data_IF_707713918519
#
_entry.id   IF_707713918519
#
_cell.length_a   1.000
_cell.length_b   1.000
_cell.length_c   1.000
_cell.angle_alpha   90.00
_cell.angle_beta   90.00
_cell.angle_gamma   90.00
#
_symmetry.space_group_name_H-M   'P 1'
#
loop_
_entity.id
_entity.type
_entity.pdbx_description
1 polymer ?
#
# COMPACT_ATOMS: atom_id res chain seq x y z
N UNK A 1 19.90 2.64 -9.62
CA UNK A 1 19.47 3.46 -8.07
C UNK A 1 19.64 2.62 -6.84
N UNK A 2 19.38 3.28 -5.87
CA UNK A 2 19.18 1.73 -4.35
C UNK A 2 17.95 1.25 -4.65
N UNK A 3 17.09 1.26 -5.24
CA UNK A 3 15.83 0.46 -5.81
C UNK A 3 15.73 0.45 -7.03
N UNK A 4 14.75 -0.96 -8.01
CA UNK A 4 14.84 -0.90 -9.09
C UNK A 4 13.51 -0.44 -9.66
N UNK A 5 13.63 0.49 -10.86
CA UNK A 5 12.47 1.16 -11.70
C UNK A 5 11.46 -0.07 -11.64
N UNK A 6 10.06 0.25 -11.34
CA UNK A 6 9.29 -0.26 -11.83
C UNK A 6 8.25 0.74 -11.75
N UNK A 7 7.46 0.42 -12.72
CA UNK A 7 5.81 1.19 -13.37
C UNK A 7 4.75 0.81 -12.78
N UNK A 8 4.50 -0.46 -11.51
CA UNK A 8 3.79 -0.43 -10.83
C UNK A 8 4.34 -1.70 -10.03
N UNK A 9 3.25 -1.85 -8.70
CA UNK A 9 3.40 -3.26 -8.24
C UNK A 9 2.80 -4.33 -8.60
N UNK A 10 1.54 -4.21 -8.82
CA UNK A 10 1.07 -5.45 -9.40
C UNK A 10 0.21 -5.14 -10.79
N UNK A 11 0.23 -5.72 -11.38
CA UNK A 11 -0.26 -5.98 -13.08
C UNK A 11 -1.52 -5.85 -13.26
N UNK A 12 -2.11 -6.76 -12.23
CA UNK A 12 -3.39 -7.06 -11.89
C UNK A 12 -4.31 -6.50 -10.69
N UNK A 13 -3.99 -5.23 -11.30
CA UNK A 13 -4.95 -4.16 -10.69
C UNK A 13 -5.21 -2.57 -11.64
N UNK A 14 -5.83 -1.95 -11.73
CA UNK A 14 -7.09 -0.95 -12.25
C UNK A 14 -5.76 0.77 -12.21
N UNK A 15 -5.61 1.23 -13.60
CA UNK A 15 -4.08 1.92 -13.55
C UNK A 15 -4.24 3.49 -12.33
N UNK A 16 -5.88 3.58 -12.26
CA UNK A 16 -5.75 5.02 -11.25
C UNK A 16 -5.57 4.94 -9.57
N UNK A 17 -5.67 3.39 -8.95
CA UNK A 17 -5.22 3.13 -8.05
C UNK A 17 -4.07 3.72 -7.16
N UNK A 18 -4.35 4.44 -6.40
CA UNK A 18 -2.96 5.02 -5.88
C UNK A 18 -1.92 4.13 -5.08
N UNK A 19 -2.97 2.98 -4.52
CA UNK A 19 -2.12 1.72 -3.86
C UNK A 19 -1.03 0.94 -4.56
N UNK A 20 -1.69 0.98 -6.04
CA UNK A 20 -0.67 0.55 -6.56
C UNK A 20 0.56 1.33 -7.49
N UNK A 21 1.38 2.00 -7.15
CA UNK A 21 2.38 3.45 -7.53
C UNK A 21 3.51 2.09 -7.84
N UNK A 22 4.17 3.07 -8.48
CA UNK A 22 5.55 2.77 -9.43
C UNK A 22 6.54 2.84 -8.13
N UNK A 23 7.85 2.15 -8.05
CA UNK A 23 8.84 1.76 -7.40
C UNK A 23 9.98 2.60 -7.72
N UNK A 24 10.50 3.21 -7.25
CA UNK A 24 11.81 3.75 -7.78
C UNK A 24 13.14 4.10 -6.40
N UNK A 25 14.34 4.54 -6.67
CA UNK A 25 15.08 5.19 -5.68
C UNK A 25 14.90 6.08 -5.46
N UNK A 26 14.54 6.78 -6.23
CA UNK A 26 13.82 8.33 -5.78
C UNK A 26 12.04 7.97 -5.52
N UNK A 27 11.71 8.13 -4.72
CA UNK A 27 10.03 8.45 -4.26
C UNK A 27 9.99 9.82 -3.56
N UNK A 28 8.59 9.89 -3.42
CA UNK A 28 7.92 11.14 -3.02
C UNK A 28 6.39 10.97 -2.84
N UNK A 29 5.58 11.24 -1.74
CA UNK A 29 4.59 11.08 -1.60
C UNK A 29 3.69 10.37 -1.81
N UNK A 30 4.30 9.03 -1.32
CA UNK A 30 4.06 7.81 -1.86
C UNK A 30 4.04 7.36 -3.50
N UNK A 31 4.61 8.09 -4.72
CA UNK A 31 4.52 8.17 -5.95
C UNK A 31 3.38 8.40 -6.68
N UNK A 32 2.42 9.13 -5.70
CA UNK A 32 1.24 9.51 -6.35
C UNK A 32 0.91 11.33 -6.13
N UNK A 33 0.49 11.95 -7.30
CA UNK A 33 0.36 13.28 -7.41
C UNK A 33 -1.13 13.44 -6.75
N UNK A 34 -1.52 14.80 -6.39
CA UNK A 34 -2.83 15.43 -5.84
C UNK A 34 -3.54 16.16 -6.98
N UNK A 35 -4.50 14.79 -7.37
CA UNK A 35 -5.52 15.80 -8.72
C UNK A 35 -7.17 16.19 -7.84
N UNK A 36 -7.26 17.12 -8.20
CA UNK A 36 -8.32 17.90 -7.86
C UNK A 36 -9.22 18.81 -8.88
N UNK A 37 -10.38 18.87 -8.59
CA UNK A 37 -11.03 19.04 -9.61
C UNK A 37 -12.43 20.23 -9.02
N UNK A 38 -12.46 21.85 -9.15
CA UNK A 38 -14.17 22.17 -8.85
C UNK A 38 -14.80 22.88 -9.64
N UNK A 39 -16.16 22.43 -9.78
CA UNK A 39 -17.09 22.81 -10.70
C UNK A 39 -16.88 24.64 -10.96
N UNK A 40 -16.88 24.76 -12.26
CA UNK A 40 -16.56 26.49 -12.83
C UNK A 40 -17.43 26.65 -14.16
N UNK A 41 -19.03 26.68 -13.77
CA UNK A 41 -19.83 26.63 -14.68
C UNK A 41 -20.52 25.44 -14.86
N UNK A 42 -20.45 25.48 -16.39
CA UNK A 42 -20.64 24.23 -16.92
C UNK A 42 -19.95 23.33 -17.22
N UNK A 43 -18.40 24.09 -16.78
CA UNK A 43 -17.23 22.75 -16.84
C UNK A 43 -16.25 22.53 -15.16
N UNK A 44 -15.53 21.99 -15.33
CA UNK A 44 -14.53 21.83 -14.12
C UNK A 44 -13.06 22.66 -14.33
N UNK A 45 -12.71 23.13 -13.23
CA UNK A 45 -11.51 23.70 -13.24
C UNK A 45 -10.19 22.41 -12.18
N UNK A 46 -9.24 22.44 -12.87
CA UNK A 46 -8.75 21.37 -12.56
C UNK A 46 -7.18 21.67 -12.59
N UNK A 47 -6.60 20.90 -11.16
CA UNK A 47 -5.05 20.96 -10.67
C UNK A 47 -4.48 19.75 -10.35
N UNK A 48 -3.71 19.79 -10.58
CA UNK A 48 -2.66 18.79 -10.58
C UNK A 48 -0.83 18.77 -9.80
N UNK A 49 -0.92 18.67 -8.18
CA UNK A 49 0.19 19.02 -7.52
C UNK A 49 0.96 17.83 -6.89
N UNK A 50 1.99 18.39 -6.40
CA UNK A 50 2.64 17.89 -4.93
C UNK A 50 2.27 17.99 -3.97
N UNK A 51 1.25 17.57 -3.46
CA UNK A 51 0.58 17.91 -1.99
C UNK A 51 1.72 18.03 -1.30
N UNK A 52 1.99 19.02 0.13
CA UNK A 52 2.39 19.03 1.00
C UNK A 52 1.98 19.93 2.02
N UNK A 53 2.28 19.61 3.00
CA UNK A 53 1.95 20.60 4.26
C UNK A 53 1.78 22.43 4.22
N UNK A 54 3.29 22.48 3.19
CA UNK A 54 3.39 24.03 3.40
C UNK A 54 3.30 24.62 2.00
N UNK A 55 3.52 23.73 0.90
CA UNK A 55 4.03 24.20 -0.54
C UNK A 55 3.18 22.92 -1.48
N UNK A 56 2.92 23.69 -2.49
CA UNK A 56 1.77 22.79 -3.58
C UNK A 56 2.45 22.93 -4.66
N UNK A 57 3.61 22.43 -5.25
CA UNK A 57 4.25 22.93 -6.38
C UNK A 57 3.32 22.16 -7.44
N UNK A 58 2.88 22.61 -8.62
CA UNK A 58 2.25 22.03 -9.93
C UNK A 58 3.36 21.12 -10.22
N UNK A 59 2.99 20.24 -10.67
CA UNK A 59 3.36 19.04 -11.65
C UNK A 59 2.98 19.12 -13.02
N UNK A 60 3.66 18.90 -13.47
CA UNK A 60 3.41 19.36 -15.68
C UNK A 60 3.39 18.19 -16.16
N UNK A 61 4.29 17.15 -15.30
CA UNK A 61 4.41 15.40 -15.97
C UNK A 61 3.60 14.53 -15.91
N UNK A 62 2.33 15.04 -15.28
CA UNK A 62 0.78 14.37 -15.32
C UNK A 62 0.11 15.50 -15.62
N UNK A 63 -0.77 14.78 -16.39
CA UNK A 63 -1.97 15.62 -17.19
C UNK A 63 -3.48 15.27 -17.03
N UNK A 64 -4.55 15.79 -16.15
CA UNK A 64 -5.74 15.01 -16.10
C UNK A 64 -6.39 16.11 -17.16
N UNK A 65 -7.29 15.49 -17.79
CA UNK A 65 -8.37 16.02 -18.93
C UNK A 65 -9.87 15.40 -18.14
N UNK A 66 -11.05 16.39 -18.42
CA UNK A 66 -11.98 15.59 -18.53
C UNK A 66 -12.72 15.16 -19.94
N UNK A 67 -13.16 13.99 -19.27
CA UNK A 67 -13.96 13.14 -21.06
C UNK A 67 -15.19 13.62 -20.71
N UNK A 68 -16.17 13.78 -21.89
CA UNK A 68 -17.77 13.89 -21.71
C UNK A 68 -18.19 12.17 -22.29
N UNK A 69 -18.25 11.47 -21.12
CA UNK A 69 -18.29 9.98 -20.63
C UNK A 69 -18.94 9.36 -19.54
N UNK A 70 -19.53 8.46 -19.61
CA UNK A 70 -19.68 7.45 -18.38
C UNK A 70 -19.03 6.96 -17.72
N UNK A 71 -17.91 5.61 -18.54
CA UNK A 71 -17.54 4.86 -18.30
C UNK A 71 -16.16 4.87 -19.85
N UNK A 72 -14.89 4.33 -19.60
CA UNK A 72 -14.31 4.43 -18.03
C UNK A 72 -14.02 5.47 -16.85
N UNK A 73 -13.96 4.86 -16.02
CA UNK A 73 -13.84 6.15 -14.69
C UNK A 73 -12.62 6.81 -15.21
N UNK A 74 -11.86 6.16 -15.10
CA UNK A 74 -10.37 6.58 -15.90
C UNK A 74 -9.55 6.21 -17.04
N UNK A 75 -8.96 6.75 -17.72
CA UNK A 75 -8.14 6.70 -18.85
C UNK A 75 -6.50 6.76 -18.92
N UNK A 76 -5.86 5.67 -19.03
CA UNK A 76 -4.42 6.60 -18.60
C UNK A 76 -3.43 6.45 -19.75
N UNK A 77 -2.41 7.00 -20.69
CA UNK A 77 -1.09 7.31 -21.37
C UNK A 77 -0.10 7.14 -21.19
N UNK A 78 0.86 6.32 -21.32
CA UNK A 78 1.73 6.28 -20.86
C UNK A 78 3.29 7.38 -21.36
N UNK A 79 2.61 8.35 -22.10
CA UNK A 79 3.58 9.04 -23.11
C UNK A 79 4.82 9.65 -21.96
N UNK A 80 5.26 10.78 -23.19
CA UNK A 80 6.64 11.33 -21.99
C UNK A 80 5.74 12.39 -20.78
N UNK A 81 4.20 12.87 -20.79
CA UNK A 81 3.82 13.29 -19.79
C UNK A 81 2.67 12.40 -20.04
N UNK A 82 2.36 11.93 -18.59
CA UNK A 82 1.58 10.98 -18.16
C UNK A 82 -0.11 11.29 -18.25
N UNK A 83 -0.47 10.99 -19.18
CA UNK A 83 -2.07 11.99 -19.60
C UNK A 83 -2.92 10.98 -19.29
N UNK A 84 -3.52 11.27 -18.21
CA UNK A 84 -4.73 10.61 -17.74
C UNK A 84 -6.38 11.34 -18.31
N UNK A 85 -7.28 11.10 -18.07
CA UNK A 85 -8.58 11.54 -18.41
C UNK A 85 -9.69 10.80 -17.73
N UNK A 86 -10.88 11.96 -16.84
CA UNK A 86 -11.51 11.25 -16.02
C UNK A 86 -12.87 11.54 -16.29
N UNK A 87 -14.00 10.25 -16.29
CA UNK A 87 -15.17 10.42 -16.77
C UNK A 87 -15.88 11.88 -15.84
N UNK A 88 -16.31 13.25 -16.38
CA UNK A 88 -17.70 13.96 -16.17
C UNK A 88 -18.56 13.59 -15.51
N UNK A 89 -19.21 12.39 -16.06
CA UNK A 89 -20.42 11.78 -15.15
C UNK A 89 -20.02 11.35 -13.14
N UNK A 90 -18.63 10.82 -13.02
CA UNK A 90 -18.28 10.59 -11.95
C UNK A 90 -17.95 12.09 -11.22
N UNK A 91 -17.85 13.20 -11.92
CA UNK A 91 -17.69 14.78 -11.04
C UNK A 91 -18.39 15.01 -11.00
N UNK A 92 -18.53 15.13 -9.41
CA UNK A 92 -19.94 16.12 -8.65
C UNK A 92 -19.13 17.40 -8.56
N UNK A 93 -19.61 18.41 -7.40
CA UNK A 93 -19.57 19.82 -7.55
C UNK A 93 -18.19 20.02 -6.96
N UNK A 94 -16.41 19.08 -6.55
CA UNK A 94 -16.24 19.18 -6.60
C UNK A 94 -15.62 18.35 -6.00
N UNK A 95 -13.79 18.08 -5.73
CA UNK A 95 -13.30 16.86 -5.04
C UNK A 95 -11.72 16.46 -5.79
N UNK A 96 -11.39 15.53 -4.49
CA UNK A 96 -9.83 15.52 -5.17
C UNK A 96 -9.58 13.78 -4.83
N UNK A 97 -8.43 13.29 -6.16
CA UNK A 97 -8.45 12.39 -5.85
C UNK A 97 -6.67 12.36 -6.06
N UNK A 98 -6.11 11.13 -5.87
CA UNK A 98 -4.36 10.95 -5.24
C UNK A 98 -4.39 9.90 -6.56
N UNK A 99 -3.68 10.27 -7.53
CA UNK A 99 -3.43 9.13 -9.15
C UNK A 99 -2.07 8.65 -8.72
N UNK A 100 -1.69 7.57 -9.23
CA UNK A 100 -0.15 7.14 -8.96
C UNK A 100 0.72 7.78 -10.04
N UNK A 101 1.86 7.91 -9.96
CA UNK A 101 3.18 8.47 -11.00
C UNK A 101 3.42 7.20 -11.54
N UNK A 102 3.75 7.04 -12.46
CA UNK A 102 4.95 5.76 -13.54
C UNK A 102 6.07 6.56 -13.27
N UNK A 103 6.32 7.19 -13.20
CA UNK A 103 8.01 7.77 -13.32
C UNK A 103 8.09 8.70 -11.76
N UNK A 104 8.11 8.16 -11.02
CA UNK A 104 8.73 8.11 -9.62
C UNK A 104 10.29 9.44 -10.07
N UNK A 105 11.04 8.82 -10.39
CA UNK A 105 12.14 9.40 -10.33
C UNK A 105 12.54 10.83 -11.27
N UNK A 106 11.38 10.86 -12.16
CA UNK A 106 11.20 12.52 -13.07
C UNK A 106 10.35 13.40 -12.08
N UNK A 107 9.48 12.90 -11.26
CA UNK A 107 8.51 13.76 -10.43
C UNK A 107 9.44 14.45 -8.82
N UNK A 108 9.84 13.75 -8.71
CA UNK A 108 10.84 13.90 -7.54
C UNK A 108 11.99 15.30 -7.81
N UNK A 109 12.68 14.74 -9.25
CA UNK A 109 13.45 16.23 -9.77
C UNK A 109 12.53 17.35 -9.97
N UNK A 110 11.38 16.89 -10.82
CA UNK A 110 10.50 18.36 -11.03
C UNK A 110 10.07 18.99 -10.13
N UNK A 111 9.65 18.23 -9.53
CA UNK A 111 9.55 18.86 -8.10
C UNK A 111 10.28 19.62 -6.97
N UNK A 112 11.72 19.14 -6.85
CA UNK A 112 12.67 19.42 -6.31
C UNK A 112 12.68 20.55 -6.75
N UNK A 113 12.98 20.44 -8.54
CA UNK A 113 13.46 21.78 -9.34
C UNK A 113 12.68 23.36 -9.06
N UNK A 114 11.60 23.30 -8.76
CA UNK A 114 10.37 24.03 -8.16
C UNK A 114 10.52 24.73 -6.48
N UNK A 115 10.50 23.41 -6.02
CA UNK A 115 11.45 23.82 -4.62
C UNK A 115 12.53 24.63 -3.99
N UNK A 116 13.90 24.32 -5.15
CA UNK A 116 14.98 25.18 -5.29
C UNK A 116 14.51 26.33 -5.56
N UNK A 117 13.93 26.72 -7.07
CA UNK A 117 13.73 28.14 -7.32
C UNK A 117 13.04 29.03 -5.94
N UNK A 118 12.52 28.56 -5.48
CA UNK A 118 11.72 29.08 -4.57
C UNK A 118 12.07 29.68 -3.39
N UNK A 119 13.24 28.67 -2.82
CA UNK A 119 14.78 29.03 -2.33
C UNK A 119 15.54 30.28 -3.19
N UNK A 120 15.19 30.47 -4.37
CA UNK A 120 16.38 31.71 -5.62
C UNK A 120 17.70 30.66 -6.17
N UNK A 121 17.69 29.06 -5.50
CA UNK A 121 18.58 28.46 -6.47
C UNK A 121 17.70 27.88 -7.85
N UNK A 122 18.70 28.38 -9.19
CA UNK A 122 18.06 27.97 -10.49
C UNK A 122 18.79 26.60 -10.49
N UNK A 123 18.01 25.63 -11.15
CA UNK A 123 18.42 24.10 -11.48
C UNK A 123 17.67 23.90 -13.10
N UNK A 124 18.76 23.61 -13.62
CA UNK A 124 18.18 22.97 -15.33
C UNK A 124 17.40 22.26 -15.29
N UNK A 125 16.76 21.82 -16.34
CA UNK A 125 15.80 20.40 -16.25
C UNK A 125 16.71 19.11 -15.75
N UNK A 126 16.44 18.28 -15.05
CA UNK A 126 17.24 16.48 -14.51
C UNK A 126 16.92 16.19 -15.65
N UNK A 127 18.14 15.62 -16.11
CA UNK A 127 18.19 14.51 -16.43
C UNK A 127 18.78 12.99 -15.97
N UNK A 128 18.31 11.84 -16.22
CA UNK A 128 18.38 10.56 -15.97
C UNK A 128 19.34 10.46 -15.41
N UNK A 129 20.20 10.08 -14.46
CA UNK A 129 21.74 9.31 -14.19
C UNK A 129 21.54 7.93 -14.02
N UNK A 130 22.47 6.88 -14.70
CA UNK A 130 22.35 5.55 -14.94
C UNK A 130 23.19 5.25 -14.38
N UNK A 131 24.08 5.92 -13.38
CA UNK A 131 25.24 5.70 -12.74
C UNK A 131 25.21 6.77 -11.17
N UNK A 132 25.37 6.10 -10.38
CA UNK A 132 25.75 7.34 -9.32
C UNK A 132 26.43 8.33 -10.00
N UNK A 133 26.01 9.68 -9.53
CA UNK A 133 27.05 10.63 -10.16
C UNK A 133 28.35 10.64 -9.12
N UNK A 134 29.44 11.14 -9.00
CA UNK A 134 30.47 11.66 -8.50
C UNK A 134 30.10 12.78 -8.08
N UNK A 135 30.45 13.00 -6.71
CA UNK A 135 30.47 14.75 -6.06
C UNK A 135 31.08 15.09 -4.75
N UNK A 136 30.69 15.77 -4.36
CA UNK A 136 30.52 16.14 -2.56
C UNK A 136 29.10 16.21 -1.87
N UNK A 137 28.80 15.43 -1.07
CA UNK A 137 27.66 15.16 -0.62
C UNK A 137 27.62 16.82 0.29
N UNK A 138 26.52 17.62 0.14
CA UNK A 138 25.91 18.60 -0.09
C UNK A 138 25.26 18.71 1.81
N UNK A 139 24.46 17.44 2.08
CA UNK A 139 23.28 17.71 2.93
C UNK A 139 22.61 15.84 2.58
N UNK A 140 22.61 15.71 3.88
CA UNK A 140 21.92 14.20 3.84
C UNK A 140 20.75 14.90 5.01
N UNK A 141 19.56 13.57 4.60
CA UNK A 141 18.31 13.69 5.28
C UNK A 141 18.13 11.99 5.64
N UNK A 142 18.09 11.54 6.65
CA UNK A 142 17.66 10.21 7.21
C UNK A 142 16.43 10.36 7.75
N UNK A 143 15.46 9.09 7.24
CA UNK A 143 14.34 8.49 7.41
C UNK A 143 14.36 8.26 9.05
N UNK A 144 13.19 8.03 9.73
CA UNK A 144 12.68 8.09 10.84
C UNK A 144 13.80 6.44 11.34
N UNK A 145 13.79 5.68 12.24
CA UNK A 145 14.10 4.59 12.26
C UNK A 145 13.16 3.43 11.59
N UNK A 146 13.56 2.00 11.26
CA UNK A 146 12.96 0.89 10.69
C UNK A 146 12.06 0.74 11.46
N UNK A 147 11.70 0.56 12.90
CA UNK A 147 10.60 0.06 13.50
C UNK A 147 9.53 1.29 13.43
N UNK A 148 9.88 2.34 13.28
CA UNK A 148 8.82 3.66 13.35
C UNK A 148 8.37 3.24 11.63
N UNK A 149 8.96 3.26 11.04
CA UNK A 149 8.43 3.28 9.58
C UNK A 149 7.89 2.01 9.21
N UNK A 150 7.91 0.64 9.69
CA UNK A 150 7.21 -0.58 9.79
C UNK A 150 6.13 -0.04 10.59
N UNK A 151 6.02 0.20 11.80
CA UNK A 151 4.42 0.61 12.70
C UNK A 151 3.90 1.39 11.57
N UNK A 152 4.28 2.72 11.31
CA UNK A 152 3.11 3.10 10.09
C UNK A 152 2.94 2.80 8.67
N UNK A 153 3.48 1.88 8.17
CA UNK A 153 3.61 0.84 7.00
C UNK A 153 2.17 -0.69 7.59
N UNK A 154 2.89 -1.03 8.75
CA UNK A 154 1.70 -1.99 9.35
C UNK A 154 0.33 -1.50 9.53
N UNK A 155 0.24 0.19 10.07
CA UNK A 155 -0.73 0.75 10.65
C UNK A 155 -1.87 1.22 9.54
N UNK A 156 -0.89 2.00 8.43
CA UNK A 156 -1.59 2.40 6.76
C UNK A 156 -1.87 1.15 6.04
N UNK A 157 -1.49 0.37 6.30
CA UNK A 157 -1.12 -0.53 4.93
C UNK A 157 -0.38 -0.48 3.77
N UNK A 158 0.96 0.54 3.94
CA UNK A 158 1.27 1.17 2.61
C UNK A 158 2.47 0.34 1.87
N UNK A 159 1.63 -0.05 0.77
CA UNK A 159 2.06 -0.75 -0.18
C UNK A 159 3.89 -0.79 -0.66
N UNK A 160 3.82 0.69 -1.34
CA UNK A 160 5.21 1.25 -1.85
C UNK A 160 6.24 0.78 -0.19
N UNK A 161 6.24 1.23 0.87
CA UNK A 161 6.97 1.29 1.70
C UNK A 161 7.03 -0.35 1.88
N UNK A 162 6.17 -1.57 2.01
CA UNK A 162 6.48 -2.95 2.06
C UNK A 162 7.22 -3.48 0.70
N UNK A 163 6.92 -2.71 -0.68
CA UNK A 163 8.43 -3.12 -1.55
C UNK A 163 9.49 -2.37 -1.33
N UNK A 164 9.47 -1.28 -0.85
CA UNK A 164 10.88 -0.92 -0.22
C UNK A 164 11.65 -1.78 0.42
N UNK A 165 11.22 -2.02 1.33
CA UNK A 165 11.77 -2.79 2.63
C UNK A 165 12.07 -3.79 2.04
N UNK A 166 11.08 -4.52 1.69
CA UNK A 166 11.64 -5.81 1.30
C UNK A 166 12.58 -5.94 -0.33
N UNK A 167 12.48 -5.23 -0.72
CA UNK A 167 13.75 -4.61 -1.83
C UNK A 167 14.68 -4.65 -1.30
N UNK A 168 14.60 -3.86 -0.30
CA UNK A 168 16.19 -3.49 0.37
C UNK A 168 16.58 -4.37 1.16
N UNK A 169 16.13 -5.10 2.03
CA UNK A 169 16.47 -6.65 2.75
C UNK A 169 16.50 -7.11 1.87
N UNK A 170 16.33 -7.62 0.71
CA UNK A 170 16.75 -9.02 0.01
C UNK A 170 17.74 -8.22 -0.78
N UNK A 171 17.81 -7.20 -1.27
CA UNK A 171 18.97 -6.96 -2.01
C UNK A 171 19.27 -7.00 -3.38
N UNK A 172 17.42 -7.53 -4.06
CA UNK A 172 17.49 -8.34 -5.23
C UNK A 172 17.03 -7.08 -6.40
N UNK A 173 17.45 -6.92 -7.51
CA UNK A 173 17.21 -6.36 -8.22
C UNK A 173 16.23 -6.49 -8.86
N UNK A 174 14.84 -7.24 -8.43
CA UNK A 174 13.37 -7.05 -9.56
C UNK A 174 12.82 -7.33 -7.88
N UNK A 175 10.98 -7.02 -8.38
CA UNK A 175 10.66 -7.59 -7.29
C UNK A 175 10.27 -9.11 -7.31
N UNK A 176 10.32 -9.53 -7.95
CA UNK A 176 9.77 -11.20 -8.16
C UNK A 176 10.94 -12.16 -7.35
N UNK A 177 12.75 -11.92 -7.63
CA UNK A 177 13.57 -12.15 -7.29
C UNK A 177 14.07 -12.28 -5.66
N UNK A 178 13.16 -10.75 -5.64
CA UNK A 178 12.95 -9.88 -3.93
C UNK A 178 12.05 -11.23 -3.42
N UNK A 179 10.99 -11.59 -3.68
CA UNK A 179 9.91 -12.44 -2.54
C UNK A 179 9.87 -13.64 -2.53
N UNK A 180 11.11 -14.04 -3.78
CA UNK A 180 11.17 -15.71 -4.08
C UNK A 180 12.78 -15.98 -2.66
N UNK A 181 13.46 -14.36 -2.86
CA UNK A 181 14.39 -14.65 -1.47
C UNK A 181 14.20 -15.03 -0.29
N UNK A 182 12.63 -13.94 -0.16
CA UNK A 182 12.12 -13.43 0.77
C UNK A 182 11.39 -15.66 1.29
N UNK A 183 10.64 -15.76 0.45
CA UNK A 183 10.31 -17.20 0.68
C UNK A 183 11.21 -18.13 0.84
N UNK A 184 12.42 -18.12 0.70
CA UNK A 184 13.59 -19.16 1.15
C UNK A 184 14.06 -18.93 2.30
N UNK A 185 13.86 -17.48 2.85
CA UNK A 185 13.94 -16.95 3.87
C UNK A 185 13.08 -17.30 5.27
N UNK A 186 12.09 -17.62 4.51
CA UNK A 186 10.79 -18.16 5.27
C UNK A 186 10.98 -19.55 5.10
N UNK A 187 11.48 -20.01 4.74
CA UNK A 187 11.45 -21.54 4.61
C UNK A 187 12.33 -21.95 5.29
N UNK A 188 13.79 -21.35 5.36
CA UNK A 188 14.69 -21.85 6.20
C UNK A 188 14.60 -21.03 7.56
N UNK A 189 14.07 -19.95 7.43
CA UNK A 189 13.93 -19.81 9.27
C UNK A 189 13.30 -20.51 10.02
N UNK A 190 11.73 -20.55 9.89
CA UNK A 190 10.61 -21.10 10.29
C UNK A 190 9.67 -22.34 10.15
N UNK A 191 10.98 -23.05 8.84
CA UNK A 191 10.18 -24.29 8.13
C UNK A 191 8.97 -23.99 7.67
N UNK A 192 8.48 -23.38 7.13
CA UNK A 192 7.26 -22.94 6.41
C UNK A 192 7.09 -22.58 4.82
N UNK A 193 6.78 -23.06 4.13
CA UNK A 193 5.94 -23.26 2.93
C UNK A 193 5.44 -22.38 2.89
N UNK A 194 5.86 -21.01 1.70
CA UNK A 194 5.01 -19.82 1.21
C UNK A 194 5.48 -20.17 -0.05
N UNK A 195 4.89 -19.31 -0.90
CA UNK A 195 5.07 -18.36 -2.61
C UNK A 195 4.83 -16.64 -1.75
N UNK A 196 5.91 -15.94 -1.96
CA UNK A 196 5.63 -14.67 -1.81
C UNK A 196 6.11 -13.71 -3.34
N UNK A 197 5.58 -13.28 -3.74
CA UNK A 197 5.05 -12.52 -5.50
C UNK A 197 5.81 -10.97 -5.11
N UNK A 198 5.22 -10.29 -4.31
CA UNK A 198 5.39 -9.13 -3.64
C UNK A 198 5.77 -9.24 -2.42
N UNK A 199 5.96 -7.84 -2.16
CA UNK A 199 5.88 -7.20 0.02
C UNK A 199 4.57 -7.28 0.52
N UNK A 200 3.82 -6.40 -0.42
CA UNK A 200 2.43 -5.65 0.52
C UNK A 200 1.04 -6.99 -0.08
N UNK A 201 1.78 -7.70 -0.45
CA UNK A 201 0.23 -8.79 -0.60
C UNK A 201 -0.77 -8.38 -1.70
N UNK A 202 -0.67 -7.09 -2.52
CA UNK A 202 -1.33 -6.76 -3.65
C UNK A 202 -1.85 -7.38 -4.72
N UNK A 203 -0.53 -8.17 -5.24
CA UNK A 203 -1.03 -9.64 -6.29
C UNK A 203 -1.91 -10.53 -5.56
N UNK A 204 -2.33 -11.36 -6.56
CA UNK A 204 -3.49 -12.40 -6.22
C UNK A 204 -2.60 -13.86 -6.11
N UNK A 205 -1.30 -13.82 -6.51
CA UNK A 205 -0.59 -15.13 -6.63
C UNK A 205 0.66 -15.19 -5.24
N UNK A 206 0.37 -14.82 -4.70
CA UNK A 206 1.12 -15.31 -3.00
C UNK A 206 0.27 -16.47 -2.18
N UNK A 207 1.15 -17.10 -1.98
CA UNK A 207 0.11 -18.70 -1.14
C UNK A 207 1.00 -18.55 0.17
N UNK A 208 0.15 -18.66 1.37
CA UNK A 208 0.71 -19.21 2.28
C UNK A 208 -0.54 -19.84 3.29
N UNK A 209 -0.38 -21.05 4.04
CA UNK A 209 -1.35 -21.40 4.95
C UNK A 209 -1.70 -21.12 6.36
N UNK A 210 -3.06 -20.75 7.17
CA UNK A 210 -3.16 -20.18 7.85
C UNK A 210 -2.23 -20.60 9.08
N UNK A 211 -2.12 -22.01 9.10
CA UNK A 211 -1.31 -22.63 10.29
C UNK A 211 0.22 -22.47 9.71
N UNK A 212 0.97 -21.55 8.89
CA UNK A 212 2.52 -21.47 8.28
C UNK A 212 2.26 -20.09 9.07
N UNK A 213 1.55 -19.38 8.48
CA UNK A 213 1.04 -17.57 8.82
C UNK A 213 1.24 -17.88 11.02
N UNK A 214 0.57 -18.64 11.10
CA UNK A 214 0.60 -18.88 12.93
C UNK A 214 2.13 -19.17 13.26
N UNK A 215 2.76 -20.10 12.61
CA UNK A 215 3.73 -20.43 12.87
C UNK A 215 4.93 -19.75 12.84
N UNK A 216 5.14 -18.79 11.78
CA UNK A 216 5.69 -17.96 11.61
C UNK A 216 5.53 -16.47 12.74
N UNK A 217 4.35 -16.27 13.27
CA UNK A 217 4.15 -15.63 14.07
C UNK A 217 4.52 -16.07 15.61
N UNK A 218 4.37 -17.66 15.94
CA UNK A 218 4.85 -17.86 17.08
C UNK A 218 6.46 -17.96 17.27
N UNK A 219 6.98 -18.18 16.03
CA UNK A 219 8.05 -18.25 16.30
C UNK A 219 9.03 -17.16 16.06
N UNK A 220 8.21 -16.04 15.27
CA UNK A 220 8.98 -14.72 15.46
C UNK A 220 9.15 -14.34 17.32
N UNK A 221 8.13 -14.27 17.72
CA UNK A 221 7.54 -14.03 19.02
C UNK A 221 8.35 -14.57 20.22
N UNK A 222 8.78 -15.85 19.78
CA UNK A 222 9.42 -16.73 20.71
C UNK A 222 11.24 -16.25 20.69
N UNK A 223 11.55 -15.63 19.15
CA UNK A 223 12.84 -15.55 19.08
C UNK A 223 12.93 -13.84 19.35
N UNK A 224 11.90 -13.76 19.98
CA UNK A 224 11.92 -11.56 20.25
C UNK A 224 12.23 -10.68 19.00
N UNK A 225 12.02 -11.07 17.68
CA UNK A 225 12.08 -10.38 16.38
C UNK A 225 11.33 -9.21 16.19
N UNK A 226 10.45 -8.75 17.63
CA UNK A 226 10.15 -7.07 17.40
C UNK A 226 8.62 -7.06 16.95
N UNK A 227 8.07 -8.19 16.12
CA UNK A 227 6.70 -7.76 15.34
C UNK A 227 5.90 -7.00 16.42
N UNK A 228 5.34 -8.02 16.98
CA UNK A 228 3.94 -7.40 18.17
C UNK A 228 4.34 -6.47 18.67
N UNK A 229 5.19 -5.43 19.22
CA UNK A 229 5.26 -3.93 19.30
C UNK A 229 4.68 -3.22 18.75
N UNK A 230 4.93 -3.43 17.42
CA UNK A 230 4.46 -2.81 16.23
C UNK A 230 3.13 -2.83 15.53
N UNK A 231 2.85 -3.89 15.92
CA UNK A 231 1.53 -3.83 15.14
C UNK A 231 -0.01 -2.98 16.39
N UNK A 232 -0.75 -2.58 15.32
CA UNK A 232 -1.72 -1.82 15.80
C UNK A 232 -2.66 -3.09 16.71
N UNK A 233 -3.10 -2.23 17.40
CA UNK A 233 -4.53 -2.72 18.16
C UNK A 233 -5.74 -2.63 17.26
N UNK A 234 -6.21 -3.66 17.12
CA UNK A 234 -7.33 -3.58 16.20
C UNK A 234 -8.91 -3.80 17.00
N UNK A 235 -8.97 -3.75 18.01
CA UNK A 235 -9.90 -3.89 19.48
C UNK A 235 -10.71 -5.70 19.29
N UNK A 236 -11.46 -5.89 20.27
CA UNK A 236 -12.33 -7.03 20.70
C UNK A 236 -13.26 -6.78 19.70
N UNK A 237 -13.96 -7.31 19.36
CA UNK A 237 -15.86 -7.04 18.32
C UNK A 237 -16.99 -8.16 19.19
N UNK A 238 -17.89 -7.34 18.83
CA UNK A 238 -19.01 -8.23 19.45
C UNK A 238 -19.94 -9.08 18.27
N UNK A 239 -20.62 -9.58 18.12
CA UNK A 239 -21.36 -10.65 17.13
C UNK A 239 -21.67 -10.31 16.32
N UNK A 240 -22.11 -8.58 16.44
CA UNK A 240 -22.55 -7.95 15.02
C UNK A 240 -21.46 -7.31 14.59
N UNK A 241 -20.51 -7.22 14.86
CA UNK A 241 -18.90 -6.82 14.57
C UNK A 241 -18.51 -5.26 14.81
N UNK A 242 -19.03 -4.96 15.71
CA UNK A 242 -18.56 -3.73 16.34
C UNK A 242 -17.91 -4.07 17.15
N UNK A 243 -16.38 -2.80 17.74
CA UNK A 243 -15.61 -2.81 18.37
C UNK A 243 -15.88 -2.64 20.07
N UNK A 244 -15.56 -3.37 20.96
CA UNK A 244 -16.24 -3.43 22.32
C UNK A 244 -15.62 -2.34 22.66
N UNK A 245 -15.27 -0.77 23.52
CA UNK A 245 -14.87 -0.20 23.92
C UNK A 245 -14.55 -0.18 25.04
N UNK A 246 -13.00 -0.14 26.00
CA UNK A 246 -13.25 -0.60 27.36
C UNK A 246 -12.42 -2.02 27.58
N UNK A 247 -12.65 -2.99 26.31
CA UNK A 247 -12.68 -4.17 26.40
C UNK A 247 -11.27 -4.59 27.30
N UNK A 248 -10.79 -5.30 28.27
CA UNK A 248 -9.67 -5.52 28.99
C UNK A 248 -8.69 -6.58 27.66
N UNK A 249 -9.08 -7.68 26.85
CA UNK A 249 -8.17 -8.15 25.85
C UNK A 249 -8.01 -7.64 25.07
N UNK A 250 -6.62 -7.40 24.17
CA UNK A 250 -6.23 -6.59 23.28
C UNK A 250 -6.05 -7.75 21.86
N UNK A 251 -6.10 -6.61 20.85
CA UNK A 251 -6.08 -7.78 19.45
C UNK A 251 -4.93 -7.42 19.56
N UNK A 252 -3.92 -7.32 18.80
CA UNK A 252 -2.99 -6.49 18.21
C UNK A 252 -2.65 -7.84 16.72
N UNK A 253 -3.00 -6.98 15.69
CA UNK A 253 -2.82 -7.71 14.42
C UNK A 253 -3.15 -6.77 13.03
N UNK A 254 -2.64 -7.33 12.18
CA UNK A 254 -2.53 -6.75 10.42
C UNK A 254 -3.88 -7.31 10.14
N UNK A 255 -4.38 -6.50 9.24
CA UNK A 255 -5.61 -7.05 8.53
C UNK A 255 -4.91 -6.84 6.79
N UNK A 256 -5.45 -7.85 6.26
CA UNK A 256 -5.25 -7.93 4.98
C UNK A 256 -6.73 -8.30 3.73
N UNK A 257 -6.99 -7.02 2.84
CA UNK A 257 -8.21 -7.01 1.92
C UNK A 257 -7.71 -7.28 0.86
N UNK A 258 -8.54 -7.67 -0.37
CA UNK A 258 -8.77 -7.39 -1.70
C UNK A 258 -10.01 -7.63 -2.00
N UNK A 259 -10.19 -7.86 -2.75
CA UNK A 259 -11.59 -8.07 -4.13
C UNK A 259 -12.00 -9.39 -3.39
N UNK A 260 -12.95 -9.50 -2.44
CA UNK A 260 -13.44 -11.37 -2.12
C UNK A 260 -12.62 -12.05 -1.04
N UNK A 261 -11.38 -10.95 -0.53
CA UNK A 261 -10.21 -12.03 0.43
C UNK A 261 -10.52 -10.77 1.76
N UNK A 262 -10.54 -11.58 2.51
CA UNK A 262 -10.05 -10.87 4.03
C UNK A 262 -9.37 -11.57 4.88
N UNK A 263 -8.16 -11.08 5.02
CA UNK A 263 -7.19 -11.61 6.31
C UNK A 263 -6.88 -11.19 7.69
N UNK A 264 -6.88 -11.64 8.56
CA UNK A 264 -6.12 -11.54 9.49
C UNK A 264 -5.30 -11.81 10.44
N UNK A 265 -4.14 -11.40 10.86
CA UNK A 265 -3.12 -12.05 11.60
C UNK A 265 -2.61 -11.35 13.05
N UNK A 266 -1.92 -12.36 13.54
CA UNK A 266 -1.70 -11.41 15.32
C UNK A 266 -1.86 -12.41 16.60
N UNK A 267 -1.91 -11.63 17.42
CA UNK A 267 -1.87 -11.95 18.85
C UNK A 267 -3.18 -11.14 19.67
N UNK A 268 -3.48 -12.49 20.21
CA UNK A 268 -4.71 -12.13 21.36
C UNK A 268 -3.97 -12.19 22.93
N UNK A 269 -4.32 -10.72 23.05
CA UNK A 269 -3.05 -10.27 24.67
C UNK A 269 -4.69 -10.29 25.55
N UNK A 270 -4.53 -11.34 26.61
CA UNK A 270 -5.67 -11.19 27.60
C UNK A 270 -4.91 -9.99 28.66
N UNK A 271 -5.52 -9.43 29.81
CA UNK A 271 -4.96 -8.63 30.93
C UNK A 271 -4.03 -9.89 31.69
N UNK A 272 -4.55 -11.24 32.04
CA UNK A 272 -3.99 -12.17 32.57
C UNK A 272 -4.34 -13.41 32.13
N UNK A 273 -3.94 -14.60 32.10
CA UNK A 273 -3.46 -15.90 31.37
C UNK A 273 -2.74 -16.38 29.94
N UNK A 274 -3.35 -16.61 29.44
CA UNK A 274 -2.37 -17.24 28.18
C UNK A 274 -2.73 -16.22 26.85
N UNK A 275 -1.79 -15.69 26.48
CA UNK A 275 -1.58 -15.07 25.03
C UNK A 275 -1.38 -16.32 23.54
N UNK A 276 -2.49 -15.57 23.23
CA UNK A 276 -2.78 -16.61 22.03
C UNK A 276 -2.13 -16.01 20.72
N UNK A 277 -1.74 -16.69 19.95
CA UNK A 277 -1.51 -16.57 18.21
C UNK A 277 -2.38 -16.54 17.14
N UNK A 278 -3.16 -15.77 16.41
CA UNK A 278 -3.78 -16.19 15.19
C UNK A 278 -3.64 -15.92 13.71
N UNK A 279 -4.26 -16.48 13.06
CA UNK A 279 -4.89 -16.50 11.34
C UNK A 279 -5.74 -16.98 11.10
N UNK A 280 -6.60 -16.08 10.02
CA UNK A 280 -7.60 -16.10 9.70
C UNK A 280 -7.99 -15.44 8.31
N UNK A 281 -7.99 -16.72 7.44
CA UNK A 281 -7.83 -16.26 5.91
C UNK A 281 -9.68 -16.63 5.55
N UNK A 282 -9.96 -15.45 5.11
CA UNK A 282 -11.16 -15.92 3.99
C UNK A 282 -11.06 -15.58 2.97
N UNK A 283 -11.36 -16.34 1.64
CA UNK A 283 -11.13 -15.66 0.08
C UNK A 283 -11.80 -16.79 -0.62
N UNK A 284 -12.26 -15.95 -1.68
CA UNK A 284 -12.92 -16.40 -3.06
C UNK A 284 -12.11 -16.01 -4.44
N UNK A 285 -10.59 -16.69 -4.34
CA UNK A 285 -9.85 -16.21 -5.64
C UNK A 285 -10.30 -16.61 -6.71
N UNK A 286 -10.88 -17.77 -7.00
CA UNK A 286 -12.09 -17.75 -8.89
C UNK A 286 -13.17 -16.33 -8.80
N UNK A 287 -13.23 -15.93 -8.05
CA UNK A 287 -14.39 -14.65 -7.95
C UNK A 287 -13.86 -13.83 -7.90
N UNK A 288 -12.47 -13.59 -7.36
CA UNK A 288 -11.92 -12.36 -7.49
C UNK A 288 -10.90 -12.29 -9.10
N UNK A 289 -10.86 -13.11 -9.46
CA UNK A 289 -9.84 -13.60 -10.66
C UNK A 289 -10.69 -13.43 -11.68
N UNK A 290 -11.92 -13.12 -11.30
CA UNK A 290 -12.84 -13.47 -12.90
C UNK A 290 -13.22 -11.78 -12.75
N UNK A 291 -13.42 -10.75 -11.88
CA UNK A 291 -13.71 -9.49 -11.96
C UNK A 291 -12.19 -8.80 -13.09
N UNK A 292 -13.27 -8.43 -14.06
CA UNK A 292 -12.03 -7.14 -14.97
C UNK A 292 -11.32 -6.25 -13.91
N UNK A 293 -9.93 -6.33 -14.47
CA UNK A 293 -9.27 -5.45 -14.00
C UNK A 293 -9.37 -3.91 -14.17
N UNK A 294 -10.37 -3.31 -14.78
CA UNK A 294 -11.05 -2.33 -15.04
C UNK A 294 -12.03 -2.08 -13.81
N UNK A 295 -12.66 -3.04 -13.46
CA UNK A 295 -13.79 -3.14 -12.30
C UNK A 295 -13.55 -3.46 -10.91
N UNK A 296 -12.12 -3.60 -10.62
CA UNK A 296 -11.35 -3.93 -9.27
C UNK A 296 -11.29 -2.55 -8.58
N UNK A 297 -11.49 -1.49 -8.70
CA UNK A 297 -11.43 -0.73 -7.43
C UNK A 297 -12.65 -1.09 -7.07
N UNK A 298 -14.08 -0.87 -7.20
CA UNK A 298 -15.44 -1.39 -6.13
C UNK A 298 -15.66 -2.55 -7.23
N UNK A 299 -15.69 -3.52 -7.04
CA UNK A 299 -16.38 -4.32 -7.61
C UNK A 299 -17.67 -5.56 -6.62
N UNK A 300 -18.51 -5.44 -7.72
CA UNK A 300 -20.02 -5.84 -7.28
C UNK A 300 -20.03 -6.87 -6.30
N UNK A 301 -20.70 -6.66 -5.19
CA UNK A 301 -20.44 -7.75 -4.11
C UNK A 301 -19.50 -7.65 -2.95
N UNK A 302 -18.19 -7.10 -3.65
CA UNK A 302 -16.86 -7.76 -2.93
C UNK A 302 -17.22 -6.63 -1.77
N UNK A 303 -17.98 -5.78 -0.97
CA UNK A 303 -17.61 -4.88 0.02
C UNK A 303 -18.56 -6.40 0.99
N UNK A 304 -19.99 -6.52 0.55
CA UNK A 304 -21.19 -6.78 1.48
C UNK A 304 -19.91 -8.03 1.69
N UNK A 305 -19.70 -9.11 0.53
CA UNK A 305 -18.61 -9.84 1.21
C UNK A 305 -17.70 -9.79 2.15
N UNK A 306 -16.50 -9.05 1.99
CA UNK A 306 -15.64 -8.26 3.11
C UNK A 306 -16.33 -8.11 3.91
N UNK A 307 -17.19 -7.36 4.70
CA UNK A 307 -17.89 -7.00 5.61
C UNK A 307 -18.80 -8.40 6.55
N UNK A 308 -18.97 -9.53 5.87
CA UNK A 308 -19.54 -10.33 6.41
C UNK A 308 -17.84 -11.12 6.53
N UNK A 309 -16.64 -11.75 5.64
CA UNK A 309 -15.79 -12.11 6.34
C UNK A 309 -15.23 -11.46 7.71
N UNK A 310 -15.00 -9.98 7.69
CA UNK A 310 -14.56 -9.61 9.08
C UNK A 310 -15.49 -9.34 10.16
N UNK A 311 -16.64 -10.12 10.14
CA UNK A 311 -17.58 -10.15 11.00
C UNK A 311 -17.43 -11.39 11.77
N UNK A 312 -16.84 -12.54 11.12
CA UNK A 312 -16.84 -14.09 11.29
C UNK A 312 -15.38 -13.65 12.40
N UNK A 313 -14.31 -13.49 11.05
CA UNK A 313 -13.35 -12.87 12.32
C UNK A 313 -13.46 -12.10 13.79
N UNK A 314 -14.38 -11.47 14.00
CA UNK A 314 -14.61 -10.88 15.39
C UNK A 314 -15.19 -11.98 15.82
N UNK A 315 -16.16 -12.28 15.73
CA UNK A 315 -16.66 -13.74 16.44
C UNK A 315 -15.70 -15.26 16.71
N UNK A 316 -15.02 -15.61 15.76
CA UNK A 316 -13.53 -16.49 15.97
C UNK A 316 -13.08 -15.59 17.24
N UNK A 317 -12.47 -14.56 17.11
CA UNK A 317 -11.33 -13.92 17.84
C UNK A 317 -12.07 -13.73 19.45
N UNK A 318 -13.18 -12.96 19.70
CA UNK A 318 -14.17 -13.20 20.25
C UNK A 318 -14.50 -14.48 21.34
N UNK A 319 -14.74 -15.60 20.29
CA UNK A 319 -15.06 -17.44 21.12
C UNK A 319 -13.38 -17.74 21.66
N UNK A 320 -12.45 -17.20 21.02
CA UNK A 320 -11.35 -18.04 21.42
C UNK A 320 -10.49 -17.37 22.57
N UNK A 321 -11.06 -15.86 22.57
CA UNK A 321 -10.42 -15.51 23.94
C UNK A 321 -11.68 -15.33 24.70
N UNK A 322 -12.68 -15.86 25.07
CA UNK A 322 -13.59 -16.33 25.81
C UNK A 322 -13.33 -17.71 26.57
N UNK A 323 -12.75 -18.76 25.68
CA UNK A 323 -12.27 -20.28 25.52
C UNK A 323 -11.08 -20.49 26.18
N UNK A 324 -10.26 -19.81 25.66
CA UNK A 324 -8.83 -20.18 26.26
C UNK A 324 -7.80 -19.13 26.47
N UNK A 325 -7.92 -17.64 26.78
CA UNK A 325 -7.13 -16.93 26.88
C UNK A 325 -7.43 -16.19 28.53
#
# INVERSE_FOLDING_TARGET
>A
GALPALRGISEDQPDHVGYNAAISGLNLNFNRVHFEWKRAGSDWQVAVDARGERFLPAVDMVRVAIAAREAPLFTYDAGVVEEWTVASAALGKGGSRWLPVRDPGRYVAEVFRTLARAQGIRLEVAERAKTVPSGAELGRVTSEPLPEVLRDMLRFSTNLTAESVGLTASGAGNLQASAAAMSDWVRSTFGVEVTLRDHSGLGGASRITAAGMAQILVAAENAKRGLKPILRSVGMKDDKGAVIEGHPVKVLAKSGTLNFVSALAGHIVPPNGRELVFAIFSGDPDRRDAVPVALREDPEGAGAWNKRARRLQGQLISRWAGSYA
#
